data_IF_353248274151
#
_entry.id   IF_353248274151
#
_cell.length_a   1.000
_cell.length_b   1.000
_cell.length_c   1.000
_cell.angle_alpha   90.00
_cell.angle_beta   90.00
_cell.angle_gamma   90.00
#
_symmetry.space_group_name_H-M   'P 1'
#
loop_
_entity.id
_entity.type
_entity.pdbx_description
1 polymer ?
#
# COMPACT_ATOMS: atom_id res chain seq x y z
N UNK A 1 21.65 6.32 -10.15
CA UNK A 1 20.04 6.27 -10.09
C UNK A 1 19.72 6.46 -11.04
N UNK A 2 18.52 5.74 -12.00
CA UNK A 2 18.05 5.63 -13.67
C UNK A 2 16.78 6.86 -13.45
N UNK A 3 16.62 7.31 -14.23
CA UNK A 3 15.88 8.46 -14.27
C UNK A 3 14.31 8.25 -13.79
N UNK A 4 13.94 6.99 -14.23
CA UNK A 4 12.90 6.21 -14.46
C UNK A 4 12.25 6.01 -12.89
N UNK A 5 13.45 5.58 -11.90
CA UNK A 5 13.52 5.35 -10.23
C UNK A 5 13.26 6.14 -9.50
N UNK A 6 13.54 7.40 -10.25
CA UNK A 6 13.80 8.75 -9.39
C UNK A 6 12.16 9.40 -9.68
N UNK A 7 11.50 9.38 -10.68
CA UNK A 7 10.13 9.83 -11.05
C UNK A 7 8.88 8.84 -10.81
N UNK A 8 9.23 7.18 -10.75
CA UNK A 8 8.58 6.55 -9.78
C UNK A 8 8.37 6.65 -8.22
N UNK A 9 9.64 7.31 -7.93
CA UNK A 9 9.66 7.51 -6.44
C UNK A 9 8.95 8.86 -6.03
N UNK A 10 9.33 9.79 -6.97
CA UNK A 10 9.04 10.99 -6.85
C UNK A 10 7.24 11.05 -6.98
N UNK A 11 6.29 10.06 -8.22
CA UNK A 11 5.10 10.29 -8.44
C UNK A 11 4.19 8.95 -6.86
N UNK A 12 4.86 8.63 -6.31
CA UNK A 12 5.00 7.20 -5.03
C UNK A 12 4.58 8.51 -4.03
N UNK A 13 5.15 8.98 -3.73
CA UNK A 13 5.55 10.37 -2.62
C UNK A 13 4.50 10.94 -2.59
N UNK A 14 4.19 11.76 -3.52
CA UNK A 14 3.26 12.62 -4.10
C UNK A 14 1.41 11.98 -3.55
N UNK A 15 1.57 10.61 -4.68
CA UNK A 15 0.14 10.55 -4.44
C UNK A 15 -0.13 9.13 -3.48
N UNK A 16 0.63 8.79 -2.62
CA UNK A 16 0.52 8.20 -1.48
C UNK A 16 -0.34 9.27 -0.75
N UNK A 17 -0.43 10.12 -0.16
CA UNK A 17 -1.16 10.74 0.63
C UNK A 17 -3.02 11.12 0.01
N UNK A 18 -2.95 10.92 -1.51
CA UNK A 18 -4.10 11.32 -1.74
C UNK A 18 -4.62 10.06 -2.11
N UNK A 19 -3.73 8.88 -2.07
CA UNK A 19 -4.51 7.48 -2.27
C UNK A 19 -5.20 7.16 -1.23
N UNK A 20 -4.56 7.31 0.12
CA UNK A 20 -5.01 7.41 1.69
C UNK A 20 -6.36 8.34 1.57
N UNK A 21 -6.18 9.23 1.49
CA UNK A 21 -7.22 10.03 1.60
C UNK A 21 -8.07 9.55 0.66
N UNK A 22 -8.51 9.15 -0.82
CA UNK A 22 -9.55 8.83 -1.23
C UNK A 22 -10.01 7.35 -0.54
N UNK A 23 -9.01 6.37 0.26
CA UNK A 23 -9.88 5.24 1.27
C UNK A 23 -10.64 5.60 1.97
N UNK A 24 -10.16 6.82 2.76
CA UNK A 24 -11.21 7.14 3.65
C UNK A 24 -12.46 7.36 3.51
N UNK A 25 -12.47 8.21 2.17
CA UNK A 25 -13.81 8.55 1.53
C UNK A 25 -14.57 7.27 0.60
N UNK A 26 -14.36 6.47 0.53
CA UNK A 26 -14.30 5.19 -0.20
C UNK A 26 -16.09 4.88 -0.38
N UNK A 27 -16.29 4.95 1.14
CA UNK A 27 -17.95 5.05 1.29
C UNK A 27 -18.78 6.29 0.34
N UNK A 28 -18.24 7.03 -0.57
CA UNK A 28 -19.00 7.74 -1.23
C UNK A 28 -18.59 7.78 -2.36
N UNK A 29 -17.90 6.49 -3.16
CA UNK A 29 -17.46 6.07 -4.28
C UNK A 29 -18.48 5.17 -4.46
N UNK A 30 -18.64 5.53 -6.31
CA UNK A 30 -19.20 4.53 -6.99
C UNK A 30 -18.28 3.20 -6.69
N UNK A 31 -19.64 1.58 -7.12
CA UNK A 31 -18.82 0.57 -6.98
C UNK A 31 -17.41 0.50 -7.37
N UNK A 32 -17.67 0.76 -9.04
CA UNK A 32 -16.33 0.82 -9.72
C UNK A 32 -15.06 1.18 -9.40
N UNK A 33 -15.33 2.63 -9.07
CA UNK A 33 -14.50 3.58 -8.27
C UNK A 33 -13.90 3.18 -7.26
N UNK A 34 -14.02 2.45 -6.11
CA UNK A 34 -14.05 1.68 -5.22
C UNK A 34 -13.06 0.74 -5.61
N UNK A 35 -13.45 -0.25 -6.46
CA UNK A 35 -12.64 -1.16 -6.88
C UNK A 35 -11.30 -0.95 -7.66
N UNK A 36 -11.49 0.01 -8.54
CA UNK A 36 -10.30 0.73 -8.95
C UNK A 36 -9.42 1.27 -8.26
N UNK A 37 -9.79 2.02 -7.18
CA UNK A 37 -9.40 2.49 -6.08
C UNK A 37 -8.09 1.48 -5.08
N UNK A 38 -9.03 0.30 -4.49
CA UNK A 38 -8.45 -0.86 -3.87
C UNK A 38 -7.54 -1.41 -4.80
N UNK A 39 -7.91 -2.38 -6.34
CA UNK A 39 -6.15 -2.40 -6.67
C UNK A 39 -5.39 -1.53 -7.08
N UNK A 40 -5.32 -0.13 -7.38
CA UNK A 40 -4.19 0.51 -7.17
C UNK A 40 -3.71 0.60 -6.06
N UNK A 41 -4.24 0.23 -4.81
CA UNK A 41 -3.61 0.38 -3.16
C UNK A 41 -3.10 -1.11 -3.23
N UNK A 42 -3.63 -1.97 -3.54
CA UNK A 42 -2.74 -3.41 -3.65
C UNK A 42 -1.36 -3.61 -4.54
N UNK A 43 -1.61 -3.01 -5.66
CA UNK A 43 -0.21 -2.77 -6.48
C UNK A 43 0.88 -1.93 -6.10
N UNK A 44 -0.04 -0.72 -5.35
CA UNK A 44 1.10 -0.18 -4.75
C UNK A 44 1.15 -0.69 -2.97
N UNK A 45 1.45 -1.85 -2.62
CA UNK A 45 0.72 -2.57 -1.13
C UNK A 45 1.45 -1.41 -0.08
N UNK A 46 0.01 -0.62 -0.25
CA UNK A 46 -0.36 0.08 0.52
C UNK A 46 -1.68 -0.45 1.48
N UNK A 47 -2.19 -1.26 1.21
CA UNK A 47 -2.98 -2.80 1.96
C UNK A 47 -2.37 -3.72 2.36
N UNK A 48 -2.76 -3.75 3.97
CA UNK A 48 -2.06 -4.84 4.79
C UNK A 48 -3.17 -6.25 4.17
N UNK A 49 -3.25 -6.37 3.17
CA UNK A 49 -4.30 -7.67 2.59
C UNK A 49 -3.22 -8.90 2.63
N UNK A 50 -2.48 -9.05 3.51
CA UNK A 50 -1.19 -10.57 3.26
C UNK A 50 -1.25 -10.76 1.90
N UNK A 51 0.05 -11.53 1.80
CA UNK A 51 0.24 -12.37 0.45
C UNK A 51 0.02 -13.93 0.88
N UNK A 52 -1.12 -14.19 -0.38
CA UNK A 52 -0.40 -15.49 -0.60
C UNK A 52 0.35 -16.57 -0.66
N UNK A 53 1.59 -15.80 -1.22
CA UNK A 53 3.21 -16.09 -1.09
C UNK A 53 3.98 -15.99 -0.31
N UNK A 54 3.52 -15.16 0.47
CA UNK A 54 5.03 -14.00 1.20
C UNK A 54 5.46 -14.40 2.45
N UNK A 55 7.12 -14.61 2.37
CA UNK A 55 7.63 -14.92 3.55
C UNK A 55 7.82 -13.80 4.51
N UNK A 56 7.17 -12.80 4.19
CA UNK A 56 6.93 -11.86 5.38
C UNK A 56 6.56 -12.10 6.45
N UNK A 57 5.56 -13.26 6.81
CA UNK A 57 5.06 -13.74 8.41
C UNK A 57 6.72 -13.60 9.33
N UNK A 58 8.06 -13.90 8.31
CA UNK A 58 9.48 -14.26 9.52
C UNK A 58 9.69 -13.11 9.97
N UNK A 59 9.69 -11.61 10.10
CA UNK A 59 9.93 -10.56 10.52
C UNK A 59 8.92 -10.07 11.51
N UNK A 60 7.64 -9.86 11.44
CA UNK A 60 7.05 -9.58 12.55
C UNK A 60 7.24 -10.36 14.29
N UNK A 61 7.45 -11.71 13.90
CA UNK A 61 7.59 -12.65 15.15
C UNK A 61 8.65 -12.44 16.19
N UNK A 62 9.90 -12.06 15.28
CA UNK A 62 11.17 -11.57 15.68
C UNK A 62 11.53 -10.40 16.60
N UNK A 63 10.55 -9.40 16.48
CA UNK A 63 10.47 -7.99 17.12
C UNK A 63 9.88 -7.78 18.00
N UNK A 64 8.64 -9.44 18.60
CA UNK A 64 8.06 -9.33 19.90
C UNK A 64 8.57 -10.47 20.80
N UNK A 65 10.12 -10.91 20.72
CA UNK A 65 10.85 -11.62 21.45
C UNK A 65 12.07 -10.30 22.13
N UNK A 66 11.95 -9.45 22.22
CA UNK A 66 12.76 -8.49 22.82
C UNK A 66 12.26 -8.03 23.54
N UNK A 67 11.30 -7.55 24.54
CA UNK A 67 11.07 -7.24 25.90
C UNK A 67 10.39 -8.19 27.41
N UNK A 68 11.22 -9.04 27.63
CA UNK A 68 11.30 -9.32 28.86
C UNK A 68 12.27 -9.77 28.98
#
# INVERSE_FOLDING_TARGET
>A
MTSDRITERTYRTWSTPILLELKKREHQMDPAERQALENVMIERRLLNIGSPDGKERRKAELSHKRTT
#
